data_IF_549664859969
#
_entry.id   IF_549664859969
#
_cell.length_a   1.000
_cell.length_b   1.000
_cell.length_c   1.000
_cell.angle_alpha   90.00
_cell.angle_beta   90.00
_cell.angle_gamma   90.00
#
_symmetry.space_group_name_H-M   'P 1'
#
loop_
_entity.id
_entity.type
_entity.pdbx_description
1 polymer ?
#
# COMPACT_ATOMS: atom_id res chain seq x y z
N UNK A 1 -9.99 18.04 -24.21
CA UNK A 1 -8.85 17.87 -23.13
C UNK A 1 -8.53 16.61 -22.62
N UNK A 2 -7.73 16.01 -22.91
CA UNK A 2 -7.39 14.45 -21.89
C UNK A 2 -6.78 15.59 -20.62
N UNK A 3 -7.07 15.27 -19.42
CA UNK A 3 -6.40 15.30 -18.31
C UNK A 3 -5.12 14.86 -18.37
N UNK A 4 -4.42 15.73 -18.30
CA UNK A 4 -2.51 14.99 -18.21
C UNK A 4 -3.37 14.37 -16.68
N UNK A 5 -2.89 12.83 -16.62
CA UNK A 5 -2.96 12.20 -16.07
C UNK A 5 -1.26 11.87 -14.46
N UNK A 6 -1.30 13.16 -13.54
CA UNK A 6 -0.14 13.44 -13.61
C UNK A 6 0.46 11.75 -12.74
N UNK A 7 1.73 11.05 -12.63
CA UNK A 7 2.02 9.98 -12.45
C UNK A 7 3.20 10.58 -11.93
N UNK A 8 3.39 10.01 -10.73
CA UNK A 8 4.69 9.80 -10.02
C UNK A 8 4.81 8.09 -9.21
N UNK A 9 5.58 8.04 -8.83
CA UNK A 9 6.38 6.96 -8.61
C UNK A 9 5.38 6.73 -6.73
N UNK A 10 5.18 6.26 -6.04
CA UNK A 10 4.14 5.70 -4.87
C UNK A 10 5.14 5.21 -3.53
N UNK A 11 5.55 5.70 -2.36
CA UNK A 11 5.93 4.85 -1.28
C UNK A 11 4.94 4.73 -0.57
N UNK A 12 5.17 3.89 0.51
CA UNK A 12 4.22 3.79 1.35
C UNK A 12 5.31 3.00 2.51
N UNK A 13 4.81 3.47 3.62
CA UNK A 13 5.57 2.48 5.48
C UNK A 13 4.79 2.61 6.37
N UNK A 14 4.67 2.04 6.70
CA UNK A 14 4.32 1.19 8.14
C UNK A 14 5.43 1.09 9.35
N UNK A 15 6.22 1.92 10.12
CA UNK A 15 7.11 2.15 11.15
C UNK A 15 6.29 1.61 12.15
N UNK A 16 6.92 -0.01 12.65
CA UNK A 16 6.22 -0.69 13.55
C UNK A 16 7.32 -1.00 14.94
N UNK A 17 6.81 -1.78 15.92
CA UNK A 17 7.99 -2.13 16.94
C UNK A 17 8.29 -3.77 16.18
N UNK A 18 8.96 -4.60 17.09
CA UNK A 18 10.03 -5.78 16.13
C UNK A 18 8.95 -6.85 15.42
N UNK A 19 8.56 -6.62 14.41
CA UNK A 19 8.02 -7.66 13.70
C UNK A 19 8.52 -9.28 14.01
N UNK A 20 8.14 -10.30 13.61
CA UNK A 20 8.27 -11.22 13.84
C UNK A 20 8.99 -12.10 13.03
N UNK A 21 10.40 -12.38 13.44
CA UNK A 21 11.74 -12.35 12.60
C UNK A 21 11.01 -13.58 11.06
N UNK A 22 10.55 -15.03 11.39
CA UNK A 22 10.52 -15.99 10.40
C UNK A 22 9.16 -15.69 9.71
N UNK A 23 8.52 -14.11 9.91
CA UNK A 23 7.48 -14.04 9.10
C UNK A 23 7.78 -12.89 8.59
N UNK A 24 8.50 -12.13 8.51
CA UNK A 24 9.04 -10.69 7.78
C UNK A 24 8.55 -10.54 6.58
N UNK A 25 9.50 -11.12 5.90
CA UNK A 25 9.43 -11.88 4.49
C UNK A 25 8.32 -11.57 4.21
N UNK A 26 8.00 -12.91 4.61
CA UNK A 26 6.09 -12.69 3.82
C UNK A 26 5.02 -11.94 4.48
N UNK A 27 5.39 -11.19 5.35
CA UNK A 27 4.71 -10.05 5.79
C UNK A 27 4.89 -9.11 4.81
N UNK A 28 6.42 -8.67 4.61
CA UNK A 28 6.77 -7.93 3.57
C UNK A 28 6.28 -7.72 2.10
N UNK A 29 6.26 -9.40 1.46
CA UNK A 29 5.64 -9.27 0.29
C UNK A 29 4.41 -9.20 0.33
N UNK A 30 3.44 -9.91 1.20
CA UNK A 30 2.07 -9.54 1.30
C UNK A 30 1.75 -8.03 1.57
N UNK A 31 1.77 -7.19 2.40
CA UNK A 31 2.02 -6.27 2.48
C UNK A 31 1.95 -5.23 1.02
N UNK A 32 2.97 -5.58 0.24
CA UNK A 32 3.89 -5.01 -0.95
C UNK A 32 2.68 -5.37 -2.55
N UNK A 33 2.16 -6.61 -2.49
CA UNK A 33 1.37 -7.28 -3.46
C UNK A 33 0.09 -6.81 -2.99
N UNK A 34 -0.28 -6.77 -1.97
CA UNK A 34 -2.00 -6.35 -1.88
C UNK A 34 -2.05 -5.20 -2.36
N UNK A 35 -1.38 -4.17 -1.77
CA UNK A 35 -1.48 -2.93 -1.76
C UNK A 35 -1.64 -2.43 -3.31
N UNK A 36 -0.37 -3.03 -4.13
CA UNK A 36 -0.16 -2.91 -5.94
C UNK A 36 -1.50 -3.07 -6.07
N UNK A 37 -1.94 -4.63 -6.05
CA UNK A 37 -3.15 -5.37 -6.72
C UNK A 37 -4.15 -4.54 -6.40
N UNK A 38 -4.67 -3.92 -5.07
CA UNK A 38 -5.91 -3.13 -4.88
C UNK A 38 -5.70 -1.92 -5.79
N UNK A 39 -4.45 -1.04 -5.63
CA UNK A 39 -4.12 0.34 -6.82
C UNK A 39 -4.50 -0.29 -8.51
N UNK A 40 -4.18 -1.64 -8.97
CA UNK A 40 -4.48 -1.74 -9.74
C UNK A 40 -5.63 -2.39 -10.55
N UNK A 41 -6.52 -3.01 -9.47
CA UNK A 41 -8.04 -3.00 -9.73
C UNK A 41 -8.61 -1.80 -9.78
N UNK A 42 -8.20 -0.64 -9.05
CA UNK A 42 -8.98 0.93 -9.07
C UNK A 42 -8.42 1.88 -9.78
N UNK A 43 -7.32 1.01 -11.24
CA UNK A 43 -6.92 1.67 -12.10
C UNK A 43 -6.00 2.80 -12.11
N UNK A 44 -5.45 2.70 -11.06
CA UNK A 44 -4.12 3.36 -10.55
C UNK A 44 -3.05 3.69 -10.75
N UNK A 45 -2.95 2.13 -11.47
CA UNK A 45 -1.28 1.43 -11.20
C UNK A 45 -1.50 -0.01 -12.53
N UNK A 46 -0.74 0.22 -13.53
CA UNK A 46 -1.09 -0.82 -14.84
C UNK A 46 -0.68 -1.77 -14.22
N UNK A 47 -0.98 -3.13 -15.10
CA UNK A 47 -1.07 -4.54 -14.34
C UNK A 47 0.49 -4.59 -14.69
N UNK A 48 1.18 -4.46 -15.13
CA UNK A 48 2.45 -4.84 -15.14
C UNK A 48 3.27 -3.55 -14.55
N UNK A 49 2.77 -2.60 -13.51
CA UNK A 49 3.77 -1.40 -12.76
C UNK A 49 4.56 -2.60 -11.76
N UNK A 50 5.70 -1.57 -12.06
CA UNK A 50 7.10 -2.35 -11.01
C UNK A 50 6.96 -1.78 -9.29
N UNK A 51 6.91 -3.26 -8.58
CA UNK A 51 6.39 -2.72 -7.11
C UNK A 51 8.26 -3.66 -6.90
N UNK A 52 8.78 -2.83 -5.55
CA UNK A 52 9.94 -3.14 -4.53
C UNK A 52 9.20 -3.06 -3.41
N UNK A 53 9.42 -4.55 -2.74
CA UNK A 53 9.10 -4.27 -1.40
C UNK A 53 10.23 -4.60 -0.04
N UNK A 54 9.69 -3.19 0.58
CA UNK A 54 11.04 -3.52 1.68
C UNK A 54 10.49 -3.96 2.55
N UNK A 55 11.43 -4.48 4.17
CA UNK A 55 11.22 -5.80 4.60
C UNK A 55 12.39 -5.48 5.97
N UNK A 56 11.70 -4.53 6.77
CA UNK A 56 13.08 -4.90 7.80
C UNK A 56 12.72 -5.40 9.42
N UNK A 57 13.17 -5.27 10.47
CA UNK A 57 12.41 -5.74 12.05
C UNK A 57 11.52 -4.87 12.06
N UNK A 58 11.86 -3.59 11.92
CA UNK A 58 10.57 -2.39 12.52
C UNK A 58 9.68 -1.63 11.43
N UNK A 59 9.67 -2.87 10.49
CA UNK A 59 9.20 -1.83 9.20
C UNK A 59 8.66 -2.80 7.76
N UNK A 60 7.62 -2.52 7.18
CA UNK A 60 6.86 -2.93 6.26
C UNK A 60 6.60 -1.48 5.32
N UNK A 61 7.34 -1.79 4.04
CA UNK A 61 7.11 -0.69 2.98
C UNK A 61 6.96 -1.21 1.45
N UNK A 62 6.50 -0.47 0.90
CA UNK A 62 6.50 -0.48 -0.70
C UNK A 62 6.83 0.81 -1.33
N UNK A 63 7.26 0.67 -2.45
CA UNK A 63 7.36 1.24 -3.93
C UNK A 63 6.94 1.32 -4.80
N UNK A 64 5.57 1.89 -5.73
CA UNK A 64 5.25 1.44 -7.03
C UNK A 64 5.63 2.67 -7.93
N UNK A 65 6.12 1.77 -8.78
CA UNK A 65 6.50 2.40 -10.23
C UNK A 65 5.00 3.78 -10.57
N UNK A 66 4.94 4.80 -11.52
CA UNK A 66 4.13 5.26 -12.60
C UNK A 66 2.86 5.28 -11.87
N UNK A 67 2.17 5.56 -10.82
CA UNK A 67 1.45 5.74 -9.91
C UNK A 67 0.33 6.79 -10.60
N UNK A 68 -0.99 6.77 -10.79
CA UNK A 68 -1.54 8.17 -10.93
C UNK A 68 -2.00 8.43 -10.23
N UNK A 69 -2.38 9.64 -10.25
CA UNK A 69 -3.11 10.82 -9.13
C UNK A 69 -4.55 10.44 -9.46
N UNK A 70 -4.85 10.21 -10.29
CA UNK A 70 -6.39 9.86 -10.48
C UNK A 70 -6.64 9.15 -11.59
N UNK A 71 -7.13 7.81 -11.30
CA UNK A 71 -7.60 6.57 -12.34
C UNK A 71 -8.30 7.29 -13.62
N UNK A 72 -8.44 6.91 -14.49
CA UNK A 72 -9.14 7.06 -16.11
C UNK A 72 -10.75 7.09 -15.33
N UNK A 73 -11.30 8.17 -16.05
CA UNK A 73 -12.71 8.01 -16.29
C UNK A 73 -12.98 6.96 -17.12
N UNK A 74 -14.27 6.19 -16.78
CA UNK A 74 -14.85 5.13 -17.38
C UNK A 74 -16.27 5.64 -17.85
N UNK A 75 -16.47 5.30 -18.70
CA UNK A 75 -17.78 5.21 -20.00
C UNK A 75 -18.55 4.00 -19.41
N UNK A 76 -19.27 4.02 -18.71
CA UNK A 76 -20.41 3.41 -17.90
C UNK A 76 -22.04 3.36 -18.59
N UNK A 77 -21.94 2.39 -19.79
CA UNK A 77 -23.57 2.31 -20.20
C UNK A 77 -24.40 1.42 -19.03
N UNK A 78 -25.96 1.86 -18.72
CA UNK A 78 -26.46 1.15 -17.94
C UNK A 78 -27.60 1.23 -18.89
N UNK A 79 -28.26 -0.15 -18.76
CA UNK A 79 -29.63 -0.55 -18.89
C UNK A 79 -30.69 0.02 -18.01
N UNK A 80 -31.57 0.58 -18.34
CA UNK A 80 -32.48 1.14 -17.27
C UNK A 80 -33.60 0.07 -17.21
N UNK A 81 -34.86 0.36 -18.34
CA UNK A 81 -35.95 -1.07 -18.55
C UNK A 81 -36.07 -0.59 -19.88
N UNK A 82 -36.89 -1.34 -20.37
CA UNK A 82 -38.08 -1.71 -21.94
C UNK A 82 -38.06 -0.66 -21.93
N UNK A 83 -38.12 -0.15 -23.37
CA UNK A 83 -38.83 1.21 -23.75
C UNK A 83 -40.23 1.36 -23.80
N UNK A 84 -40.83 0.37 -24.08
CA UNK A 84 -42.72 0.23 -23.33
C UNK A 84 -42.70 0.49 -21.77
N UNK A 85 -42.09 0.34 -20.75
CA UNK A 85 -42.13 1.18 -19.62
C UNK A 85 -41.79 2.03 -19.13
N UNK A 86 -40.48 2.29 -19.72
CA UNK A 86 -39.54 3.98 -19.62
C UNK A 86 -40.80 4.95 -20.33
N UNK A 87 -41.31 4.78 -21.74
CA UNK A 87 -41.65 5.88 -22.29
C UNK A 87 -43.23 5.50 -22.46
N UNK A 88 -44.21 6.45 -22.20
CA UNK A 88 -45.49 6.56 -22.92
C UNK A 88 -46.16 5.98 -24.03
N UNK A 89 -47.08 6.14 -24.40
CA UNK A 89 -47.89 6.21 -26.01
C UNK A 89 -47.26 7.45 -26.89
N UNK A 90 -47.09 8.76 -26.27
CA UNK A 90 -46.61 10.03 -26.41
C UNK A 90 -45.11 10.40 -26.81
N UNK A 91 -44.41 9.49 -25.97
CA UNK A 91 -43.38 9.40 -26.03
C UNK A 91 -42.25 9.91 -25.04
N UNK A 92 -43.02 10.36 -24.14
CA UNK A 92 -42.74 10.99 -22.70
C UNK A 92 -42.23 10.19 -21.65
N UNK A 93 -41.49 10.15 -20.79
CA UNK A 93 -41.15 9.45 -19.83
C UNK A 93 -42.13 9.12 -18.59
N UNK A 94 -42.01 8.03 -18.12
CA UNK A 94 -43.11 7.64 -17.37
C UNK A 94 -42.12 7.64 -15.63
N UNK A 95 -43.28 7.55 -14.98
CA UNK A 95 -42.82 7.89 -13.06
C UNK A 95 -41.62 6.67 -13.18
N UNK A 96 -41.96 5.54 -13.73
CA UNK A 96 -40.48 4.89 -13.46
C UNK A 96 -39.22 5.29 -13.85
N UNK A 97 -39.48 5.98 -15.24
CA UNK A 97 -38.33 6.16 -16.00
C UNK A 97 -37.37 7.29 -14.81
N UNK A 98 -38.39 8.36 -14.87
CA UNK A 98 -37.52 9.62 -14.25
C UNK A 98 -37.07 9.07 -13.06
N UNK A 99 -37.87 7.80 -11.98
CA UNK A 99 -37.38 7.51 -11.37
C UNK A 99 -35.92 6.92 -11.02
N UNK A 100 -35.57 6.17 -11.64
CA UNK A 100 -34.71 5.30 -12.35
C UNK A 100 -33.53 6.39 -12.83
N UNK A 101 -33.85 7.17 -13.70
CA UNK A 101 -32.72 8.58 -13.33
C UNK A 101 -32.38 8.97 -12.52
N UNK A 102 -33.27 9.44 -11.42
CA UNK A 102 -32.71 9.99 -10.78
C UNK A 102 -31.64 9.47 -9.48
N UNK A 103 -32.07 7.91 -9.66
CA UNK A 103 -31.18 7.11 -8.90
C UNK A 103 -30.06 6.93 -9.25
N UNK A 104 -29.69 7.54 -10.67
CA UNK A 104 -28.14 7.76 -11.44
C UNK A 104 -28.06 9.25 -11.53
N UNK A 105 -28.56 9.97 -10.63
CA UNK A 105 -27.97 11.08 -10.27
C UNK A 105 -28.45 12.02 -11.84
N UNK A 106 -29.20 11.86 -12.27
CA UNK A 106 -29.53 12.33 -13.93
C UNK A 106 -31.31 12.79 -13.51
N UNK A 107 -31.87 13.65 -14.26
CA UNK A 107 -32.94 14.77 -14.44
C UNK A 107 -33.58 14.17 -15.88
N UNK A 108 -34.73 14.97 -15.87
CA UNK A 108 -35.51 14.35 -17.08
C UNK A 108 -34.95 15.10 -18.37
N UNK A 109 -34.01 16.07 -18.11
CA UNK A 109 -32.74 16.64 -19.27
C UNK A 109 -32.18 15.43 -19.81
N UNK A 110 -31.86 14.52 -19.25
CA UNK A 110 -31.20 13.19 -19.62
C UNK A 110 -31.93 12.40 -20.65
N UNK A 111 -33.39 12.52 -20.90
CA UNK A 111 -34.19 11.97 -21.68
C UNK A 111 -34.08 11.90 -23.74
N UNK A 112 -33.43 13.14 -24.24
CA UNK A 112 -33.09 12.97 -25.68
C UNK A 112 -31.36 12.22 -25.69
N UNK A 113 -31.03 12.07 -24.63
CA UNK A 113 -29.81 11.54 -24.87
C UNK A 113 -29.59 9.62 -24.65
N UNK A 114 -30.95 9.28 -24.46
CA UNK A 114 -31.39 7.58 -24.17
C UNK A 114 -30.96 7.23 -25.28
N UNK A 115 -29.93 6.35 -24.87
CA UNK A 115 -30.25 4.95 -26.38
C UNK A 115 -30.88 4.00 -26.39
N UNK A 116 -31.50 3.46 -27.03
CA UNK A 116 -32.47 2.72 -27.48
C UNK A 116 -31.58 1.10 -28.61
N UNK A 117 -31.86 -0.18 -27.52
CA UNK A 117 -30.48 -0.98 -27.70
C UNK A 117 -31.77 -2.32 -27.86
N UNK A 118 -31.62 -3.45 -28.85
CA UNK A 118 -32.00 -4.95 -28.76
C UNK A 118 -32.10 -5.34 -27.43
N UNK A 119 -32.73 -5.94 -26.62
CA UNK A 119 -32.86 -7.02 -25.47
C UNK A 119 -33.72 -7.93 -25.39
N UNK A 120 -32.83 -9.05 -25.77
CA UNK A 120 -33.51 -10.20 -26.40
C UNK A 120 -34.95 -9.61 -27.70
N UNK A 121 -36.31 -10.12 -26.96
CA UNK A 121 -37.25 -9.63 -28.10
C UNK A 121 -38.16 -8.18 -28.18
N UNK A 122 -37.30 -7.58 -27.51
CA UNK A 122 -37.67 -5.89 -26.87
C UNK A 122 -36.69 -5.10 -27.01
N UNK A 123 -36.83 -3.58 -26.83
CA UNK A 123 -35.83 -2.89 -27.08
C UNK A 123 -35.90 -2.61 -25.66
N UNK A 124 -34.83 -1.77 -24.84
CA UNK A 124 -34.29 -1.42 -23.42
C UNK A 124 -33.83 0.32 -24.04
N UNK A 125 -34.24 0.66 -23.21
CA UNK A 125 -33.54 1.91 -22.85
C UNK A 125 -32.04 2.23 -22.18
N UNK A 126 -31.05 2.82 -22.49
CA UNK A 126 -29.48 2.88 -22.09
C UNK A 126 -29.03 4.10 -21.64
N UNK A 127 -28.64 4.86 -20.48
CA UNK A 127 -28.00 5.79 -20.23
C UNK A 127 -26.44 5.49 -20.33
N UNK A 128 -26.16 6.14 -20.94
CA UNK A 128 -24.73 6.42 -21.17
C UNK A 128 -24.45 7.50 -20.10
N UNK A 129 -23.31 7.09 -19.11
CA UNK A 129 -22.67 7.92 -18.14
C UNK A 129 -21.10 8.41 -18.09
N UNK A 130 -20.30 9.12 -17.43
CA UNK A 130 -18.95 8.78 -17.11
C UNK A 130 -18.99 9.08 -15.76
N UNK A 131 -18.49 7.65 -15.29
CA UNK A 131 -17.87 7.43 -13.64
C UNK A 131 -16.03 8.19 -13.99
N UNK A 132 -16.37 8.90 -12.50
CA UNK A 132 -15.23 9.41 -12.03
C UNK A 132 -14.23 8.29 -11.98
N UNK A 133 -13.04 8.19 -12.44
CA UNK A 133 -12.12 7.69 -11.97
C UNK A 133 -11.52 7.79 -10.43
N UNK A 134 -11.77 6.87 -9.69
CA UNK A 134 -11.03 7.13 -8.06
C UNK A 134 -9.65 7.84 -8.22
N UNK A 135 -9.56 9.14 -6.79
CA UNK A 135 -8.69 9.92 -6.87
C UNK A 135 -7.49 8.65 -6.13
N UNK A 136 -6.19 8.92 -6.13
CA UNK A 136 -5.27 8.61 -5.53
C UNK A 136 -5.16 8.38 -3.80
N UNK A 137 -5.91 9.48 -3.22
CA UNK A 137 -6.20 9.17 -1.92
C UNK A 137 -7.14 8.68 -1.75
N UNK A 138 -8.39 8.34 -1.88
CA UNK A 138 -9.40 7.50 -1.93
C UNK A 138 -8.98 6.35 -2.39
N UNK A 139 -8.08 5.93 -3.34
CA UNK A 139 -7.66 4.41 -3.80
C UNK A 139 -6.68 3.97 -3.07
N UNK A 140 -5.45 4.82 -1.77
CA UNK A 140 -4.57 4.27 -1.43
C UNK A 140 -5.08 4.45 -0.26
N UNK A 141 -6.17 4.85 0.43
CA UNK A 141 -6.46 4.84 1.70
C UNK A 141 -7.12 2.96 1.67
N UNK A 142 -8.32 2.95 0.66
CA UNK A 142 -8.82 1.90 0.72
C UNK A 142 -7.29 0.55 0.43
N UNK A 143 -6.68 0.59 -0.67
CA UNK A 143 -5.27 -0.42 -0.42
C UNK A 143 -4.76 -0.42 0.83
N UNK A 144 -4.28 0.56 1.52
CA UNK A 144 -3.81 0.20 2.65
C UNK A 144 -4.73 -0.30 3.62
N UNK A 145 -5.95 -0.21 3.58
CA UNK A 145 -6.98 -0.95 4.71
C UNK A 145 -6.81 -2.53 4.46
N UNK A 146 -6.94 -2.79 2.67
CA UNK A 146 -7.01 -3.63 2.42
C UNK A 146 -5.92 -4.49 3.06
N UNK A 147 -4.56 -3.65 2.59
CA UNK A 147 -2.85 -4.50 2.78
C UNK A 147 -3.06 -5.14 4.25
N UNK A 148 -3.51 -4.04 5.23
CA UNK A 148 -3.84 -4.57 6.74
C UNK A 148 -4.26 -4.93 6.93
N UNK A 149 -5.39 -5.45 6.57
CA UNK A 149 -6.57 -6.48 6.84
C UNK A 149 -6.24 -8.14 6.27
N UNK A 150 -5.13 -7.96 5.71
CA UNK A 150 -5.08 -9.13 4.61
C UNK A 150 -3.41 -9.52 5.04
N UNK A 151 -3.16 -9.20 6.27
CA UNK A 151 -1.28 -9.55 6.33
C UNK A 151 -1.51 -10.81 6.64
N UNK A 152 -0.89 -11.84 6.51
CA UNK A 152 -0.38 -13.12 6.81
C UNK A 152 0.14 -12.85 8.41
N UNK A 153 -0.42 -12.96 9.43
CA UNK A 153 -0.43 -12.82 10.61
C UNK A 153 -0.06 -14.09 11.71
N UNK A 154 0.85 -14.18 12.10
CA UNK A 154 0.38 -15.39 12.81
C UNK A 154 0.00 -15.25 14.36
N UNK A 155 0.14 -14.17 14.57
CA UNK A 155 -0.56 -13.88 16.27
C UNK A 155 -1.00 -12.10 16.39
N UNK A 156 -1.97 -12.04 15.77
CA UNK A 156 -2.62 -10.29 16.02
C UNK A 156 -2.18 -10.26 17.42
N UNK A 157 -2.48 -8.80 17.93
CA UNK A 157 -2.33 -8.33 18.90
C UNK A 157 -3.28 -7.19 18.47
N UNK A 158 -3.56 -7.04 20.35
CA UNK A 158 -4.78 -5.91 20.14
C UNK A 158 -4.38 -4.78 21.04
N UNK A 159 -4.34 -4.00 20.75
CA UNK A 159 -3.88 -2.58 21.60
C UNK A 159 -4.94 -1.18 21.65
N UNK A 160 -4.41 -0.88 22.77
CA UNK A 160 -5.29 0.44 22.86
C UNK A 160 -4.75 1.69 22.03
N UNK A 161 -5.02 2.94 21.57
CA UNK A 161 -4.84 3.81 20.81
C UNK A 161 -4.28 4.89 22.08
N UNK A 162 -3.42 5.29 22.18
CA UNK A 162 -3.52 6.64 23.18
C UNK A 162 -3.84 8.08 22.53
N UNK A 163 -3.77 7.85 20.82
CA UNK A 163 -3.66 8.98 20.16
C UNK A 163 -4.70 8.85 18.87
N UNK A 164 -5.41 9.69 18.21
CA UNK A 164 -6.17 9.14 17.13
C UNK A 164 -7.54 10.56 16.86
N UNK A 165 -8.45 10.44 15.36
CA UNK A 165 -9.15 11.36 15.08
C UNK A 165 -10.26 10.58 15.41
N UNK A 166 -11.52 12.01 15.12
CA UNK A 166 -12.74 11.12 14.45
C UNK A 166 -13.93 11.37 15.76
N UNK A 167 -14.78 10.91 15.50
CA UNK A 167 -16.28 11.59 16.84
C UNK A 167 -16.67 10.69 17.62
N UNK A 168 -15.59 9.31 17.48
CA UNK A 168 -15.87 8.25 18.35
C UNK A 168 -14.68 7.93 18.66
N UNK A 169 -13.27 8.59 18.56
CA UNK A 169 -12.39 8.39 18.86
C UNK A 169 -11.98 8.48 20.54
N UNK A 170 -12.00 7.62 21.10
CA UNK A 170 -11.46 7.75 22.65
C UNK A 170 -9.97 7.40 23.08
N UNK A 171 -9.01 8.37 23.46
CA UNK A 171 -7.96 7.95 23.88
C UNK A 171 -7.95 6.92 25.06
N UNK A 172 -7.41 5.52 24.85
CA UNK A 172 -7.27 4.86 25.47
C UNK A 172 -8.41 3.85 25.71
N UNK A 173 -9.21 3.87 24.84
CA UNK A 173 -10.35 3.22 24.56
C UNK A 173 -10.88 2.37 23.33
N UNK A 174 -10.08 3.18 22.02
CA UNK A 174 -10.26 2.38 20.83
C UNK A 174 -8.84 1.60 20.44
N UNK A 175 -9.23 0.32 20.34
CA UNK A 175 -8.70 -0.69 19.92
C UNK A 175 -8.03 -0.78 18.61
N UNK A 176 -7.22 -1.33 18.05
CA UNK A 176 -6.69 -1.70 17.10
C UNK A 176 -5.59 -3.17 16.81
N UNK A 177 -5.93 -3.89 15.90
CA UNK A 177 -5.20 -5.27 15.64
C UNK A 177 -4.22 -4.81 14.72
N UNK A 178 -3.43 -5.43 15.08
CA UNK A 178 -1.75 -5.08 14.26
C UNK A 178 -1.07 -6.20 14.59
N UNK A 179 0.28 -6.59 13.47
CA UNK A 179 1.29 -7.71 14.04
C UNK A 179 1.91 -7.62 15.70
N UNK A 180 2.16 -5.78 15.12
CA UNK A 180 2.81 -4.95 16.48
C UNK A 180 2.16 -3.35 16.72
N UNK A 181 2.26 -2.38 17.50
CA UNK A 181 2.14 -1.36 17.46
C UNK A 181 2.92 -0.77 16.37
N UNK A 182 1.74 0.54 15.99
CA UNK A 182 3.01 1.15 14.99
C UNK A 182 3.12 2.16 15.24
N UNK A 183 4.10 2.94 14.93
CA UNK A 183 4.37 4.53 15.62
C UNK A 183 4.29 5.18 14.13
N UNK A 184 4.27 5.04 12.97
CA UNK A 184 4.57 5.67 12.08
C UNK A 184 4.09 5.65 10.40
N UNK A 185 3.80 6.51 9.96
CA UNK A 185 2.84 6.40 8.74
C UNK A 185 3.36 7.09 7.58
N UNK A 186 4.37 6.33 6.86
CA UNK A 186 4.69 7.52 5.33
C UNK A 186 3.80 7.41 4.06
N UNK A 187 3.47 8.56 3.79
CA UNK A 187 2.46 8.18 2.04
C UNK A 187 3.51 9.38 1.22
N UNK A 188 3.84 8.62 -0.02
CA UNK A 188 4.47 10.10 -0.72
C UNK A 188 4.07 9.80 -2.09
N UNK A 189 3.83 10.47 -2.92
CA UNK A 189 3.91 10.39 -4.64
C UNK A 189 4.86 11.30 -5.09
N UNK A 190 5.33 10.60 -5.61
CA UNK A 190 6.94 11.51 -6.14
C UNK A 190 7.05 12.43 -4.59
N UNK A 191 7.13 13.63 -5.02
CA UNK A 191 7.96 14.72 -3.61
C UNK A 191 6.08 14.63 -2.77
N UNK A 192 5.00 14.68 -2.70
CA UNK A 192 3.56 15.10 -2.25
C UNK A 192 3.32 13.96 -1.31
N UNK A 193 2.94 14.23 0.13
CA UNK A 193 2.38 13.90 0.88
C UNK A 193 1.00 13.08 0.35
N UNK A 194 0.54 12.15 0.58
CA UNK A 194 -0.56 11.60 0.39
C UNK A 194 -1.56 11.17 1.65
N UNK A 195 -2.12 12.18 1.99
CA UNK A 195 -3.38 12.07 3.07
C UNK A 195 -4.03 11.28 3.39
N UNK A 196 -3.36 9.79 3.50
CA UNK A 196 -3.89 8.80 4.37
C UNK A 196 -4.22 8.48 5.84
N UNK A 197 -4.33 7.23 6.27
CA UNK A 197 -4.16 7.31 7.74
C UNK A 197 -4.77 5.62 8.21
N UNK A 198 -3.71 5.37 8.94
CA UNK A 198 -4.00 4.04 9.25
C UNK A 198 -3.89 3.84 10.76
N UNK A 199 -4.17 2.60 11.45
CA UNK A 199 -3.73 2.25 12.78
C UNK A 199 -3.80 3.26 14.20
N UNK A 200 -4.53 4.43 13.80
CA UNK A 200 -4.68 5.90 14.30
C UNK A 200 -3.33 6.62 14.19
N UNK A 201 -2.65 6.38 13.01
CA UNK A 201 -1.75 7.51 12.52
C UNK A 201 -1.97 8.19 11.16
N UNK A 202 -1.41 9.18 11.15
CA UNK A 202 -1.57 10.33 9.88
C UNK A 202 -0.36 10.12 8.99
N UNK A 203 -0.64 9.81 7.38
CA UNK A 203 0.55 9.59 6.99
C UNK A 203 1.55 11.33 6.33
N UNK A 204 2.58 10.99 6.92
CA UNK A 204 3.60 12.00 6.56
C UNK A 204 5.26 11.68 5.52
N UNK A 205 5.81 12.50 5.85
CA UNK A 205 6.91 12.07 5.31
C UNK A 205 8.40 11.76 5.78
N UNK A 206 8.09 11.50 7.05
CA UNK A 206 8.87 11.58 8.14
C UNK A 206 9.12 9.89 9.11
N UNK A 207 10.39 9.44 9.05
CA UNK A 207 10.63 8.23 9.24
C UNK A 207 11.87 8.33 10.56
N UNK A 208 12.02 6.88 11.22
CA UNK A 208 13.56 6.57 11.98
C UNK A 208 14.15 5.68 11.14
N UNK A 209 15.77 5.68 11.30
CA UNK A 209 16.58 4.65 11.18
C UNK A 209 16.94 3.69 12.61
N UNK A 210 17.98 3.17 12.49
CA UNK A 210 18.09 2.12 13.39
C UNK A 210 17.99 3.23 14.34
N UNK A 211 17.90 2.11 15.90
CA UNK A 211 17.57 2.27 16.81
C UNK A 211 19.34 3.50 18.05
N UNK A 212 20.03 2.85 17.41
CA UNK A 212 21.26 3.44 18.34
C UNK A 212 22.49 4.36 16.93
N UNK A 213 22.51 3.34 15.37
CA UNK A 213 22.98 3.90 14.60
C UNK A 213 22.61 4.68 13.41
N UNK A 214 21.74 5.19 13.70
CA UNK A 214 21.13 6.25 12.97
C UNK A 214 22.00 7.74 13.18
N UNK A 215 22.44 8.32 12.20
CA UNK A 215 23.05 9.55 12.34
C UNK A 215 22.24 10.69 12.53
N UNK A 216 20.74 10.80 12.50
CA UNK A 216 19.70 11.41 12.44
C UNK A 216 18.80 10.31 13.31
N UNK A 217 17.97 11.08 14.64
CA UNK A 217 16.78 10.79 15.15
C UNK A 217 15.35 10.68 14.25
N UNK A 218 15.26 11.42 13.33
CA UNK A 218 13.96 11.42 12.31
C UNK A 218 14.75 12.40 11.10
N UNK A 219 14.16 10.91 10.48
CA UNK A 219 14.48 11.02 8.62
C UNK A 219 13.32 11.64 7.66
N UNK A 220 13.64 12.98 7.15
CA UNK A 220 12.57 13.51 6.64
C UNK A 220 13.16 13.12 5.05
N UNK A 221 11.98 12.49 4.53
CA UNK A 221 12.33 11.54 2.89
C UNK A 221 11.80 12.60 2.18
N UNK A 222 12.79 12.93 1.12
CA UNK A 222 12.75 14.13 0.08
C UNK A 222 11.75 13.66 -0.84
N UNK A 223 11.85 12.73 -1.27
CA UNK A 223 10.98 11.92 -2.46
C UNK A 223 10.57 10.52 -2.02
N UNK A 224 9.61 9.65 -3.13
CA UNK A 224 9.23 8.22 -3.01
C UNK A 224 10.51 7.33 -2.76
N UNK A 225 11.37 8.57 -4.27
CA UNK A 225 12.80 7.69 -4.91
C UNK A 225 13.90 7.27 -4.26
N UNK A 226 13.77 8.64 -3.15
CA UNK A 226 15.36 8.99 -2.21
C UNK A 226 15.15 7.86 -1.10
N UNK A 227 13.99 7.08 -0.81
CA UNK A 227 13.74 6.22 0.21
C UNK A 227 14.96 5.22 0.56
N UNK A 228 15.22 4.32 -0.15
CA UNK A 228 16.45 3.69 0.58
C UNK A 228 17.40 3.76 0.26
N UNK A 229 17.92 5.12 -0.56
CA UNK A 229 18.92 5.52 -0.11
C UNK A 229 19.61 6.55 1.16
N UNK A 230 18.09 6.90 1.90
CA UNK A 230 17.95 8.33 2.77
C UNK A 230 18.33 7.05 3.94
N UNK A 231 17.48 6.15 4.05
CA UNK A 231 17.38 5.34 5.36
C UNK A 231 18.63 4.29 5.24
N UNK A 232 19.58 4.17 4.52
CA UNK A 232 20.88 3.67 4.30
C UNK A 232 21.94 4.73 4.94
N UNK A 233 22.15 6.02 4.31
CA UNK A 233 23.04 7.17 4.35
C UNK A 233 22.50 7.85 5.95
N UNK A 234 21.51 8.01 6.33
CA UNK A 234 20.96 8.99 7.49
C UNK A 234 20.49 7.86 8.39
N UNK A 235 19.77 7.06 8.12
CA UNK A 235 19.67 5.73 9.38
C UNK A 235 20.14 4.52 9.60
N UNK A 236 21.19 4.30 8.64
CA UNK A 236 22.04 3.16 8.83
C UNK A 236 21.18 1.80 8.68
N UNK A 237 20.41 1.86 7.86
CA UNK A 237 19.47 1.11 7.36
C UNK A 237 19.15 0.17 6.12
N UNK A 238 19.47 -0.97 6.01
CA UNK A 238 18.87 -1.70 4.77
C UNK A 238 17.66 -1.77 4.28
N UNK A 239 16.85 -1.06 3.43
CA UNK A 239 15.18 -1.04 4.04
C UNK A 239 15.24 -2.86 3.30
N UNK A 240 16.01 -2.82 1.64
CA UNK A 240 15.77 -4.19 1.28
C UNK A 240 16.45 -5.43 2.21
N UNK A 241 15.15 -6.62 2.36
CA UNK A 241 15.59 -7.91 2.73
C UNK A 241 16.52 -8.41 1.77
N UNK A 242 16.41 -8.32 0.23
CA UNK A 242 17.32 -9.18 -0.51
C UNK A 242 18.76 -8.52 -0.78
N UNK A 243 18.78 -6.98 -0.44
CA UNK A 243 19.86 -6.32 -0.54
C UNK A 243 20.90 -6.46 0.91
N UNK A 244 20.01 -6.86 2.22
CA UNK A 244 20.60 -6.81 3.32
C UNK A 244 21.23 -7.86 3.64
N UNK A 245 20.26 -9.22 2.75
CA UNK A 245 20.63 -11.11 3.32
C UNK A 245 21.71 -11.01 2.63
N UNK A 246 22.06 -10.67 1.03
CA UNK A 246 23.26 -10.21 0.53
C UNK A 246 24.65 -9.84 0.84
N UNK A 247 24.34 -8.55 1.54
CA UNK A 247 25.54 -7.89 2.80
C UNK A 247 25.35 -9.04 3.59
N UNK A 248 24.96 -9.51 4.65
CA UNK A 248 25.17 -10.54 5.61
C UNK A 248 25.54 -11.64 4.80
N UNK A 249 25.93 -12.36 3.84
CA UNK A 249 26.28 -13.53 3.23
C UNK A 249 27.87 -12.48 2.89
N UNK A 250 28.14 -11.54 2.38
CA UNK A 250 29.30 -11.09 1.92
C UNK A 250 30.00 -10.60 3.29
N UNK A 251 29.61 -10.39 4.27
CA UNK A 251 30.29 -10.48 5.44
C UNK A 251 30.59 -11.57 6.31
N UNK A 252 30.26 -12.44 6.59
CA UNK A 252 30.27 -14.11 6.60
C UNK A 252 31.30 -14.51 5.58
N UNK A 253 31.48 -14.58 4.73
CA UNK A 253 32.50 -15.24 3.85
C UNK A 253 33.36 -13.87 4.51
N UNK A 254 33.65 -12.88 4.05
CA UNK A 254 34.85 -12.26 4.54
C UNK A 254 35.70 -12.83 5.98
N UNK A 255 34.53 -12.58 7.02
CA UNK A 255 34.64 -13.19 8.38
C UNK A 255 35.70 -14.59 8.31
N UNK A 256 34.87 -15.23 7.79
CA UNK A 256 35.64 -16.70 7.67
C UNK A 256 36.58 -16.97 6.96
N UNK A 257 36.71 -16.25 5.98
CA UNK A 257 38.32 -15.75 5.42
C UNK A 257 39.51 -15.58 6.18
N UNK A 258 39.44 -14.42 7.11
CA UNK A 258 40.20 -13.94 8.09
C UNK A 258 40.19 -14.77 8.95
N UNK A 259 39.30 -15.29 9.71
CA UNK A 259 39.30 -16.63 10.82
C UNK A 259 40.04 -17.76 10.35
N UNK A 260 40.16 -18.43 8.97
CA UNK A 260 41.24 -19.02 8.55
C UNK A 260 40.70 -19.87 6.69
N UNK A 261 41.89 -20.16 6.73
CA UNK A 261 41.71 -20.58 4.78
C UNK A 261 40.80 -21.45 4.72
N UNK A 262 40.39 -22.83 5.63
CA UNK A 262 39.94 -23.82 5.26
C UNK A 262 38.44 -23.65 6.54
N UNK A 263 37.80 -22.20 6.61
CA UNK A 263 36.58 -22.05 7.68
C UNK A 263 35.84 -21.54 6.22
N UNK A 264 34.29 -22.06 6.60
CA UNK A 264 33.10 -21.19 5.20
C UNK A 264 32.15 -21.39 6.65
N UNK A 265 31.06 -20.12 6.36
CA UNK A 265 29.72 -20.05 6.90
C UNK A 265 29.06 -21.58 7.20
N UNK A 266 28.18 -21.53 7.71
CA UNK A 266 27.30 -22.54 8.22
C UNK A 266 26.12 -22.45 7.12
N UNK A 267 25.96 -23.21 6.05
CA UNK A 267 25.23 -23.33 4.58
C UNK A 267 23.51 -23.70 5.38
N UNK A 268 22.98 -22.65 6.27
CA UNK A 268 21.79 -22.77 6.27
C UNK A 268 20.68 -21.67 6.19
N UNK A 269 20.22 -21.80 4.90
CA UNK A 269 19.07 -20.90 4.44
C UNK A 269 18.17 -20.25 5.37
N UNK A 270 17.62 -21.15 6.33
CA UNK A 270 16.69 -20.56 7.32
C UNK A 270 17.05 -20.05 8.27
N UNK A 271 18.59 -20.01 8.79
CA UNK A 271 19.08 -19.37 9.75
C UNK A 271 20.11 -17.95 9.09
N UNK A 272 20.25 -18.10 7.95
CA UNK A 272 20.33 -17.23 7.21
C UNK A 272 19.07 -15.66 7.46
N UNK A 273 17.89 -16.35 6.49
CA UNK A 273 16.74 -15.53 6.58
C UNK A 273 16.27 -14.95 7.89
N UNK A 274 16.69 -15.86 9.02
CA UNK A 274 15.97 -15.53 10.70
C UNK A 274 17.16 -14.30 10.92
N UNK A 275 18.08 -14.65 10.73
CA UNK A 275 19.39 -13.14 10.76
C UNK A 275 19.14 -12.20 10.16
N UNK A 276 18.78 -12.24 8.97
CA UNK A 276 18.67 -10.68 7.78
C UNK A 276 17.32 -10.12 8.46
N UNK A 277 16.17 -11.28 9.08
CA UNK A 277 14.92 -10.66 9.92
C UNK A 277 15.53 -9.68 11.09
N UNK A 278 16.32 -9.96 11.77
CA UNK A 278 16.72 -9.53 12.78
C UNK A 278 17.31 -8.27 12.83
N UNK A 279 18.27 -7.82 11.86
CA UNK A 279 18.91 -6.64 11.38
C UNK A 279 18.01 -6.00 10.32
N UNK A 280 18.21 -4.53 11.45
CA UNK A 280 18.26 -3.54 10.16
C UNK A 280 19.47 -2.73 9.40
N UNK A 281 20.67 -3.19 10.14
CA UNK A 281 21.89 -2.42 9.18
C UNK A 281 22.63 -3.39 8.89
N UNK A 282 24.24 -3.06 8.39
CA UNK A 282 24.99 -3.76 7.72
C UNK A 282 26.08 -3.64 8.89
N UNK A 283 25.82 -3.82 10.15
CA UNK A 283 27.50 -3.93 11.39
C UNK A 283 27.22 -5.42 11.73
N UNK A 284 28.69 -5.75 11.92
CA UNK A 284 29.56 -6.95 12.18
C UNK A 284 29.27 -7.22 13.23
N UNK A 285 29.08 -5.93 13.93
CA UNK A 285 28.70 -6.34 15.56
C UNK A 285 27.90 -6.70 15.78
N UNK A 286 26.57 -6.07 15.42
CA UNK A 286 25.74 -6.68 15.71
C UNK A 286 25.20 -8.49 14.92
N UNK A 287 26.22 -8.58 13.79
CA UNK A 287 26.20 -9.88 13.75
C UNK A 287 26.82 -11.38 14.64
N UNK A 288 28.07 -10.23 15.28
CA UNK A 288 28.78 -10.94 16.49
C UNK A 288 28.11 -11.21 17.31
N UNK A 289 27.11 -10.42 17.77
CA UNK A 289 26.40 -10.98 18.89
C UNK A 289 25.42 -11.78 19.12
N UNK A 290 24.47 -11.70 17.58
CA UNK A 290 23.49 -12.60 17.53
C UNK A 290 23.53 -13.87 17.03
N UNK A 291 24.60 -14.23 16.15
CA UNK A 291 25.53 -15.99 16.23
C UNK A 291 25.98 -16.02 17.07
N UNK A 292 26.35 -15.61 18.27
CA UNK A 292 26.81 -15.79 20.13
C UNK A 292 25.40 -16.42 20.28
N UNK A 293 24.22 -15.83 20.55
CA UNK A 293 23.11 -15.76 21.61
C UNK A 293 22.43 -17.14 20.39
N UNK A 294 22.21 -17.39 18.73
CA UNK A 294 21.70 -18.34 18.12
C UNK A 294 22.51 -19.93 18.33
N UNK A 295 23.46 -20.11 18.97
CA UNK A 295 24.84 -21.03 19.08
C UNK A 295 24.74 -21.93 20.42
#
# INVERSE_FOLDING_TARGET
MTSSNHKANLLVELFVEELPPKALKKLGESFANVLADSLKAQGLAAADVAVTSFASPRRLAVHVSDVAAKAADQAVQQKLMPVAVGLDANGQATPALLKKLAALGAGPEALPGLKRAPDGKAEALFFDSIKPGATLVEGLQKALDESIAKLPIPKVMTYQLEQGEGAHFQPGWTSVNFVRPAHGLVALHGDQEVPVSALGLKAGRSTRGHRFEARVDKIILLTADTYAEQLLHEGAVIASFAERRAEIERQLAAAAAKAGSNLKPIEDEALLDEVTALLEGPTTEELEHELRDLG
#
